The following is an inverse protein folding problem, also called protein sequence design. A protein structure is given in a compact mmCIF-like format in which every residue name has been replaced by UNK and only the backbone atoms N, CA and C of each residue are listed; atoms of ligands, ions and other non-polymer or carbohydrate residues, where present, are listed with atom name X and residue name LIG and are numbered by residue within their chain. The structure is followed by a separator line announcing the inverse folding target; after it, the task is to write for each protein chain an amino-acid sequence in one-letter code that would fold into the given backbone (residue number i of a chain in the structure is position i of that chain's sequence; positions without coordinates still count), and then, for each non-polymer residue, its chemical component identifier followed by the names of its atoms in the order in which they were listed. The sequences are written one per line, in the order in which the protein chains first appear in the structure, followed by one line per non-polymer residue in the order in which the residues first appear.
data_IF_239645191568
#
_entry.id   IF_239645191568
#
_cell.length_a   1.000
_cell.length_b   1.000
_cell.length_c   1.000
_cell.angle_alpha   90.00
_cell.angle_beta   90.00
_cell.angle_gamma   90.00
#
_symmetry.space_group_name_H-M   'P 1'
#
loop_
_entity.id
_entity.type
_entity.pdbx_description
1 polymer ?
#
# COMPACT_ATOMS: atom_id res chain seq x y z
N UNK A 1 -12.64 0.44 -13.98
CA UNK A 1 -11.80 1.77 -13.12
C UNK A 1 -10.77 0.51 -11.86
N UNK A 2 -9.86 0.31 -12.11
CA UNK A 2 -9.45 -0.27 -10.43
C UNK A 2 -9.25 0.65 -9.45
N UNK A 3 -9.73 0.45 -7.98
CA UNK A 3 -9.80 1.12 -7.01
C UNK A 3 -8.44 1.60 -6.88
N UNK A 4 -7.78 2.95 -6.63
CA UNK A 4 -6.93 3.47 -5.89
C UNK A 4 -6.55 3.00 -4.90
N UNK A 5 -5.10 2.45 -4.04
CA UNK A 5 -5.09 2.26 -2.68
C UNK A 5 -4.59 3.94 -2.40
N UNK A 6 -4.69 3.87 -1.17
CA UNK A 6 -4.36 4.73 -0.20
C UNK A 6 -3.17 4.09 1.40
N UNK A 7 -2.46 4.56 1.59
CA UNK A 7 -1.69 3.93 2.57
C UNK A 7 -0.78 5.08 3.57
N UNK A 8 -0.31 4.54 4.54
CA UNK A 8 0.45 4.64 5.66
C UNK A 8 1.79 4.45 5.54
N UNK A 9 3.27 5.02 5.31
CA UNK A 9 4.39 3.77 5.04
C UNK A 9 5.55 4.55 6.76
N UNK A 10 6.60 3.49 6.84
CA UNK A 10 7.59 4.04 7.84
C UNK A 10 8.77 3.50 7.06
N UNK A 11 9.70 4.49 7.32
CA UNK A 11 11.18 3.90 5.99
C UNK A 11 11.87 4.06 6.91
N UNK A 12 13.22 3.51 6.41
CA UNK A 12 14.34 3.63 7.37
C UNK A 12 15.39 3.60 6.17
N UNK A 13 16.25 4.32 6.19
CA UNK A 13 16.87 5.19 4.95
C UNK A 13 18.88 4.93 5.38
N UNK A 14 19.42 4.21 4.31
CA UNK A 14 21.10 4.40 5.09
C UNK A 14 21.78 4.58 3.43
N UNK A 15 22.60 5.97 3.18
CA UNK A 15 23.16 6.36 2.22
C UNK A 15 24.13 6.46 2.56
N UNK A 16 25.10 5.41 2.12
CA UNK A 16 26.45 5.25 1.86
C UNK A 16 27.45 5.89 0.93
N UNK A 17 26.54 6.21 -0.61
CA UNK A 17 27.77 6.92 -1.63
C UNK A 17 26.82 7.72 -2.02
N UNK A 18 27.90 9.00 -2.18
CA UNK A 18 27.23 10.20 -3.24
C UNK A 18 28.23 10.75 -4.40
N UNK A 19 27.26 10.73 -4.98
CA UNK A 19 27.33 11.33 -6.69
C UNK A 19 27.04 12.92 -6.81
N UNK A 20 28.07 13.92 -6.92
CA UNK A 20 27.52 14.87 -7.12
C UNK A 20 26.56 15.36 -5.39
N UNK A 21 25.45 15.61 -5.62
CA UNK A 21 24.44 15.80 -5.09
C UNK A 21 23.26 14.88 -4.34
N UNK A 22 23.12 14.20 -5.33
CA UNK A 22 22.77 12.92 -5.11
C UNK A 22 23.33 11.58 -4.09
N UNK A 23 22.54 10.85 -3.41
CA UNK A 23 22.91 10.04 -2.44
C UNK A 23 22.01 8.34 -2.91
N UNK A 24 22.88 7.68 -2.55
CA UNK A 24 22.67 6.24 -3.23
C UNK A 24 23.09 5.27 -2.13
N UNK A 25 22.09 4.10 -1.87
CA UNK A 25 21.62 3.51 -0.41
C UNK A 25 21.10 2.77 -0.56
N UNK A 26 20.19 2.12 0.54
CA UNK A 26 19.55 1.12 0.75
C UNK A 26 18.36 2.00 1.54
N UNK A 27 16.75 1.44 1.26
CA UNK A 27 15.81 1.67 2.12
C UNK A 27 15.45 0.29 2.98
N UNK A 28 15.09 0.58 3.84
CA UNK A 28 13.87 -0.57 4.63
C UNK A 28 12.87 0.00 4.53
N UNK A 29 11.56 -0.41 4.82
CA UNK A 29 10.30 -0.36 4.16
C UNK A 29 9.41 -1.04 4.91
N UNK A 30 8.31 -0.50 6.00
CA UNK A 30 7.16 -0.91 6.16
C UNK A 30 5.69 -0.57 6.29
N UNK A 31 5.09 -0.84 5.44
CA UNK A 31 3.58 -0.19 5.12
C UNK A 31 2.37 -0.72 5.19
N UNK A 32 1.21 0.11 5.29
CA UNK A 32 -0.10 -0.33 5.50
C UNK A 32 -0.83 0.18 4.57
N UNK A 33 -1.33 -0.39 3.47
CA UNK A 33 -2.79 0.01 2.23
C UNK A 33 -3.52 -0.29 2.66
N UNK A 34 -4.88 0.41 2.09
CA UNK A 34 -6.68 -0.37 1.84
C UNK A 34 -6.74 0.64 0.53
N UNK A 35 -7.54 -0.51 0.12
CA UNK A 35 -8.78 -0.13 -1.33
C UNK A 35 -10.13 -0.50 -0.61
N UNK A 36 -10.79 0.23 -1.09
CA UNK A 36 -12.40 0.46 -0.28
C UNK A 36 -13.46 0.44 -1.30
N UNK A 37 -14.09 -0.59 -1.47
CA UNK A 37 -15.57 -0.89 -2.49
C UNK A 37 -16.88 -0.74 -1.87
N UNK A 38 -17.57 0.44 -1.73
CA UNK A 38 -18.99 0.14 -1.58
C UNK A 38 -19.96 -0.40 -2.17
N UNK A 39 -20.66 -1.69 -1.87
CA UNK A 39 -22.09 -2.62 -2.40
C UNK A 39 -23.42 -2.06 -1.48
N UNK A 40 -24.01 -1.99 -1.96
CA UNK A 40 -25.22 -2.10 -1.85
C UNK A 40 -26.10 -3.37 -2.28
N UNK A 41 -27.02 -3.70 -1.07
CA UNK A 41 -27.76 -5.23 -0.85
C UNK A 41 -29.14 -4.96 -0.80
N UNK A 42 -29.68 -5.81 -1.39
CA UNK A 42 -30.94 -5.72 -1.55
C UNK A 42 -31.48 -5.92 -0.15
N UNK A 43 -33.05 -5.48 0.45
CA UNK A 43 -33.07 -5.07 1.67
C UNK A 43 -33.45 -6.53 2.60
N UNK A 44 -32.50 -6.52 3.86
CA UNK A 44 -33.28 -7.60 4.61
C UNK A 44 -34.96 -6.65 5.10
N UNK A 45 -35.78 -7.69 5.24
CA UNK A 45 -36.74 -7.77 5.37
C UNK A 45 -37.10 -7.21 7.12
N UNK A 46 -36.97 -6.25 7.75
CA UNK A 46 -37.17 -6.01 9.46
C UNK A 46 -38.08 -4.94 9.40
N UNK A 47 -39.35 -5.28 9.79
CA UNK A 47 -40.32 -5.23 10.36
C UNK A 47 -41.06 -3.71 9.60
N UNK A 48 -41.16 -4.25 8.40
CA UNK A 48 -42.54 -3.34 7.48
C UNK A 48 -41.97 -1.99 6.86
N UNK A 49 -41.08 -2.41 6.33
CA UNK A 49 -40.08 -1.62 5.44
C UNK A 49 -38.69 -1.98 4.32
N UNK A 50 -38.79 -1.36 3.57
CA UNK A 50 -37.49 -1.94 2.89
C UNK A 50 -36.39 -1.14 3.03
N UNK A 51 -35.33 -1.03 4.13
CA UNK A 51 -33.99 -0.73 3.93
C UNK A 51 -33.24 -1.52 3.38
N UNK A 52 -32.52 -0.72 2.42
CA UNK A 52 -30.89 -1.03 1.83
C UNK A 52 -30.08 -1.08 2.34
N UNK A 53 -29.35 -2.12 2.70
CA UNK A 53 -27.88 -2.24 3.50
C UNK A 53 -26.84 -1.99 2.66
N UNK A 54 -26.06 -0.60 3.19
CA UNK A 54 -24.45 -0.54 2.17
C UNK A 54 -23.68 -1.19 3.33
N UNK A 55 -22.63 -2.14 2.88
CA UNK A 55 -21.70 -2.94 3.13
C UNK A 55 -20.35 -2.45 2.15
N UNK A 56 -19.48 -2.83 2.86
CA UNK A 56 -18.09 -2.66 2.20
C UNK A 56 -17.00 -3.42 1.74
N UNK A 57 -16.90 -3.61 0.77
CA UNK A 57 -15.25 -4.34 0.61
C UNK A 57 -13.97 -3.78 0.77
N UNK A 58 -13.28 -4.64 1.45
CA UNK A 58 -11.86 -4.09 2.13
C UNK A 58 -10.59 -5.09 1.88
N UNK A 59 -9.95 -4.33 1.01
CA UNK A 59 -8.81 -4.64 0.51
C UNK A 59 -7.85 -4.21 1.74
N UNK A 60 -6.67 -5.13 2.17
CA UNK A 60 -5.44 -4.76 3.13
C UNK A 60 -3.90 -4.99 2.50
N UNK A 61 -3.14 -4.30 2.35
CA UNK A 61 -1.76 -4.93 2.64
C UNK A 61 -1.05 -4.29 3.60
N UNK A 62 -0.23 -5.39 4.36
CA UNK A 62 0.70 -5.10 5.25
C UNK A 62 1.91 -5.87 4.11
N UNK A 63 3.01 -4.30 3.88
CA UNK A 63 4.10 -4.65 3.20
C UNK A 63 5.15 -4.29 4.10
N UNK A 64 6.50 -5.33 3.67
CA UNK A 64 7.44 -4.81 4.48
C UNK A 64 9.03 -5.37 3.26
N UNK A 65 9.83 -4.34 3.43
CA UNK A 65 10.47 -4.60 1.87
C UNK A 65 12.06 -3.72 2.29
N UNK A 66 13.03 -4.11 1.51
CA UNK A 66 14.48 -3.61 1.41
C UNK A 66 15.00 -3.53 -0.08
N UNK A 67 15.45 -2.78 0.19
CA UNK A 67 16.08 -2.90 -1.47
C UNK A 67 17.15 -1.19 -1.60
N UNK A 68 17.84 -0.95 -3.04
CA UNK A 68 18.60 -0.20 -3.29
C UNK A 68 17.60 1.11 -3.81
N UNK A 69 17.98 2.40 -2.76
CA UNK A 69 17.14 3.66 -3.24
C UNK A 69 18.50 4.41 -3.76
N UNK A 70 17.72 5.79 -4.57
CA UNK A 70 18.14 6.99 -4.82
C UNK A 70 17.65 8.09 -4.62
N UNK A 71 18.25 8.90 -3.54
CA UNK A 71 18.16 10.33 -3.85
C UNK A 71 18.61 11.37 -4.23
N UNK A 72 17.73 12.11 -4.71
CA UNK A 72 17.87 13.54 -5.77
C UNK A 72 17.54 14.71 -4.71
N UNK A 73 18.37 15.33 -3.94
CA UNK A 73 17.95 16.67 -3.52
C UNK A 73 17.52 17.91 -3.97
N UNK A 74 16.33 18.42 -4.49
CA UNK A 74 16.05 19.42 -4.83
C UNK A 74 15.62 20.62 -3.76
N UNK A 75 16.65 21.63 -3.61
CA UNK A 75 16.66 22.66 -2.75
C UNK A 75 15.92 22.33 -1.10
N UNK A 76 14.47 22.74 -0.90
CA UNK A 76 14.22 22.25 0.32
C UNK A 76 13.31 21.00 0.61
N UNK A 77 13.32 19.94 -0.60
CA UNK A 77 12.74 18.69 -0.49
C UNK A 77 13.75 17.45 -1.87
N UNK A 78 13.03 17.07 -1.55
CA UNK A 78 13.94 15.58 -2.10
C UNK A 78 13.17 14.45 -2.63
N UNK A 79 13.59 14.01 -4.06
CA UNK A 79 12.99 12.98 -4.36
C UNK A 79 13.78 11.85 -4.69
N UNK A 80 12.49 10.91 -4.23
CA UNK A 80 13.77 9.77 -4.21
C UNK A 80 12.94 8.66 -5.04
N UNK A 81 13.74 7.75 -5.53
CA UNK A 81 13.46 6.50 -6.44
C UNK A 81 14.25 5.46 -5.76
N UNK A 82 13.36 4.35 -5.30
CA UNK A 82 13.19 3.03 -5.12
C UNK A 82 12.97 1.52 -5.42
N UNK A 83 13.82 0.66 -5.44
CA UNK A 83 13.35 -0.69 -6.00
C UNK A 83 13.75 -1.80 -4.80
N UNK A 84 12.28 -2.14 -3.86
CA UNK A 84 12.53 -3.48 -3.13
C UNK A 84 11.78 -4.67 -3.38
N UNK A 85 12.55 -5.35 -2.92
CA UNK A 85 12.11 -6.75 -2.27
C UNK A 85 11.52 -6.83 -1.30
N UNK A 86 10.63 -7.94 -1.45
CA UNK A 86 9.97 -8.44 0.20
C UNK A 86 9.03 -9.38 0.44
N UNK A 87 8.23 -9.02 1.82
CA UNK A 87 6.90 -10.00 1.33
C UNK A 87 5.71 -8.88 2.06
N UNK A 88 4.42 -9.48 1.56
CA UNK A 88 3.65 -8.65 1.73
C UNK A 88 2.22 -9.09 2.36
N UNK A 89 1.54 -8.97 3.25
CA UNK A 89 0.15 -9.63 4.09
C UNK A 89 -0.82 -9.00 3.82
N UNK A 90 -2.10 -10.26 2.61
CA UNK A 90 -2.73 -9.45 2.24
C UNK A 90 -3.80 -9.73 2.69
N UNK A 91 -4.93 -8.48 3.15
CA UNK A 91 -6.41 -9.47 3.59
C UNK A 91 -7.28 -8.71 3.22
N UNK A 92 -8.08 -9.37 2.05
CA UNK A 92 -9.58 -9.35 1.67
C UNK A 92 -10.59 -9.25 2.84
N UNK A 93 -11.43 -8.82 2.99
CA UNK A 93 -13.28 -8.66 3.90
C UNK A 93 -13.89 -8.27 2.90
N UNK A 94 -14.50 -9.03 2.60
CA UNK A 94 -15.80 -8.83 1.34
C UNK A 94 -17.06 -9.52 2.09
N UNK A 95 -18.09 -8.05 1.77
CA UNK A 95 -19.50 -9.07 2.16
C UNK A 95 -19.91 -9.47 0.84
N UNK A 96 -20.51 -11.13 1.13
CA UNK A 96 -21.74 -11.62 0.31
C UNK A 96 -23.02 -11.26 0.26
N UNK A 97 -23.71 -10.97 1.08
CA UNK A 97 -25.05 -10.58 1.33
C UNK A 97 -25.18 -9.31 2.46
N UNK A 98 -26.42 -8.87 3.11
CA UNK A 98 -27.21 -8.05 3.78
C UNK A 98 -26.64 -8.66 4.94
N UNK A 99 -26.15 -10.04 5.38
CA UNK A 99 -26.00 -11.07 6.36
C UNK A 99 -24.50 -10.87 7.00
N UNK A 100 -24.15 -10.39 7.63
CA UNK A 100 -22.29 -10.33 8.40
C UNK A 100 -21.61 -11.87 8.65
N UNK A 101 -22.77 -13.13 8.65
CA UNK A 101 -22.12 -14.29 9.06
C UNK A 101 -21.72 -14.58 7.78
N UNK A 102 -22.28 -14.30 6.54
CA UNK A 102 -22.10 -14.54 5.01
C UNK A 102 -20.66 -13.59 4.94
N UNK A 103 -19.56 -13.28 5.29
CA UNK A 103 -18.88 -12.58 4.94
C UNK A 103 -17.29 -13.19 4.48
N UNK A 104 -17.01 -12.96 3.45
CA UNK A 104 -15.56 -14.07 3.29
C UNK A 104 -14.33 -12.91 3.75
N UNK A 105 -13.27 -13.52 4.35
CA UNK A 105 -12.49 -13.52 4.97
C UNK A 105 -11.45 -13.91 4.11
N UNK A 106 -10.31 -13.79 3.73
CA UNK A 106 -9.53 -14.38 3.25
C UNK A 106 -7.97 -13.47 3.26
N UNK A 107 -7.20 -14.19 3.93
CA UNK A 107 -5.61 -13.95 4.22
C UNK A 107 -4.75 -14.37 3.74
N UNK A 108 -3.91 -14.15 2.96
CA UNK A 108 -2.71 -15.13 2.66
C UNK A 108 -1.10 -14.12 2.38
N UNK A 109 -0.08 -14.48 2.15
CA UNK A 109 1.07 -14.19 2.14
C UNK A 109 1.83 -14.38 0.88
N UNK A 110 2.59 -12.87 0.21
CA UNK A 110 3.05 -13.27 -1.08
C UNK A 110 4.52 -12.49 -0.78
N UNK A 111 5.42 -12.91 -1.85
CA UNK A 111 6.42 -12.30 -1.93
C UNK A 111 6.08 -10.98 -2.98
N UNK A 112 7.34 -10.13 -2.69
CA UNK A 112 6.97 -8.73 -3.25
C UNK A 112 7.85 -8.16 -4.00
N UNK A 113 8.06 -7.69 -5.12
CA UNK A 113 9.03 -6.31 -5.71
C UNK A 113 7.84 -5.32 -6.37
N UNK A 114 8.72 -4.04 -5.65
CA UNK A 114 7.87 -2.75 -6.01
C UNK A 114 9.04 -1.76 -6.20
N UNK A 115 8.79 -0.96 -7.09
CA UNK A 115 9.00 -0.03 -7.32
C UNK A 115 8.47 1.37 -6.86
N UNK A 116 9.28 2.58 -6.51
CA UNK A 116 8.65 3.28 -5.58
C UNK A 116 9.12 4.90 -6.38
N UNK A 117 8.13 5.61 -6.47
CA UNK A 117 8.89 7.42 -6.27
C UNK A 117 8.33 8.15 -5.25
N UNK A 118 9.10 8.61 -4.73
CA UNK A 118 8.74 9.60 -2.96
C UNK A 118 9.48 10.81 -2.94
N UNK A 119 8.50 11.85 -2.31
CA UNK A 119 8.78 13.48 -2.68
C UNK A 119 8.67 13.63 -1.36
N UNK A 120 9.77 14.22 -0.45
CA UNK A 120 9.70 14.21 0.73
C UNK A 120 10.41 15.76 1.39
N UNK A 121 10.23 16.33 2.91
CA UNK A 121 11.06 17.52 2.98
C UNK A 121 11.47 16.60 4.18
N UNK A 122 13.07 17.04 4.91
CA UNK A 122 13.47 16.81 5.70
C UNK A 122 12.94 17.60 6.89
N UNK A 123 12.70 16.91 8.35
CA UNK A 123 12.23 17.91 9.36
C UNK A 123 13.49 18.41 10.13
N UNK A 124 13.90 19.68 9.83
CA UNK A 124 14.98 20.40 10.52
C UNK A 124 15.72 19.97 11.43
N UNK A 125 16.13 19.20 12.17
CA UNK A 125 17.13 19.68 13.56
C UNK A 125 18.01 18.21 13.70
N UNK A 126 19.12 18.03 12.32
CA UNK A 126 20.13 16.94 12.04
C UNK A 126 19.63 15.58 12.35
N UNK A 127 18.61 15.31 12.89
CA UNK A 127 18.31 14.06 12.84
C UNK A 127 17.70 12.99 12.19
N UNK A 128 17.72 12.99 10.85
CA UNK A 128 17.49 12.14 9.82
C UNK A 128 16.13 11.87 9.48
N UNK A 129 15.40 12.86 10.05
CA UNK A 129 13.96 12.52 10.10
C UNK A 129 13.61 13.35 9.24
N UNK A 130 12.42 12.79 7.97
CA UNK A 130 11.56 13.05 6.58
C UNK A 130 10.31 12.85 7.08
N UNK A 131 9.22 13.21 6.19
CA UNK A 131 8.34 13.19 6.24
C UNK A 131 8.05 13.14 4.57
N UNK A 132 6.69 12.86 3.94
CA UNK A 132 6.75 12.98 2.46
C UNK A 132 5.47 12.10 1.82
N UNK A 133 4.98 11.80 0.43
CA UNK A 133 3.90 10.93 0.15
C UNK A 133 5.17 10.45 -1.16
N UNK A 134 4.57 9.03 -1.32
CA UNK A 134 5.16 8.26 -2.42
C UNK A 134 3.67 7.18 -3.09
N UNK A 135 4.50 7.19 -4.48
CA UNK A 135 3.28 6.32 -5.65
C UNK A 135 4.51 4.75 -5.28
N UNK A 136 3.64 3.97 -5.30
CA UNK A 136 4.52 2.62 -5.04
C UNK A 136 3.56 1.87 -6.29
N UNK A 137 4.49 1.64 -6.97
CA UNK A 137 4.07 -0.28 -8.28
C UNK A 137 4.59 -1.31 -7.36
N UNK A 138 3.94 -2.28 -8.05
CA UNK A 138 3.85 -3.60 -7.66
C UNK A 138 4.21 -4.41 -8.73
N UNK A 139 4.94 -5.22 -9.07
CA UNK A 139 5.41 -5.96 -10.30
C UNK A 139 4.98 -7.43 -9.87
N UNK A 140 3.83 -7.75 -9.84
CA UNK A 140 3.95 -9.15 -9.92
C UNK A 140 3.22 -9.39 -11.14
N UNK A 141 3.37 -10.92 -11.83
CA UNK A 141 2.87 -11.68 -12.86
C UNK A 141 1.81 -12.07 -12.36
N UNK A 142 1.41 -12.64 -11.37
CA UNK A 142 0.14 -13.43 -11.20
C UNK A 142 -1.04 -11.81 -11.32
N UNK A 143 -1.62 -12.41 -12.45
CA UNK A 143 -3.02 -11.44 -12.75
C UNK A 143 -4.28 -12.18 -12.08
N UNK A 144 -3.96 -11.35 -10.77
CA UNK A 144 -5.02 -11.72 -9.81
C UNK A 144 -6.45 -11.29 -9.90
N UNK A 145 -7.62 -12.01 -10.14
CA UNK A 145 -8.84 -11.26 -9.68
C UNK A 145 -8.74 -11.30 -8.10
N UNK A 146 -8.52 -10.15 -8.15
CA UNK A 146 -9.35 -9.25 -6.62
C UNK A 146 -9.99 -8.42 -7.52
N UNK A 147 -10.64 -8.46 -8.78
CA UNK A 147 -12.48 -7.96 -8.94
C UNK A 147 -12.77 -8.50 -7.74
N UNK A 148 -12.53 -7.24 -7.41
CA UNK A 148 -14.33 -7.31 -5.90
C UNK A 148 -16.07 -7.83 -6.58
N UNK A 149 -15.92 -7.58 -8.21
CA UNK A 149 -16.56 -8.44 -8.96
C UNK A 149 -16.51 -9.87 -9.45
N UNK A 150 -15.73 -10.41 -9.34
CA UNK A 150 -15.66 -11.71 -9.84
C UNK A 150 -16.55 -12.44 -8.71
N UNK A 151 -16.29 -14.06 -9.23
CA UNK A 151 -17.13 -15.00 -8.47
C UNK A 151 -15.85 -15.54 -7.36
N UNK A 152 -17.11 -15.80 -6.31
CA UNK A 152 -16.34 -15.89 -4.79
C UNK A 152 -15.67 -17.25 -4.59
N UNK A 153 -15.86 -18.32 -5.34
CA UNK A 153 -15.15 -19.35 -5.99
C UNK A 153 -13.66 -18.91 -6.65
N UNK A 154 -12.42 -18.87 -6.13
CA UNK A 154 -11.49 -18.74 -5.98
C UNK A 154 -10.25 -17.41 -6.28
N UNK A 155 -10.73 -16.42 -5.09
CA UNK A 155 -10.68 -15.54 -4.98
C UNK A 155 -9.09 -15.81 -4.34
N UNK A 156 -8.34 -14.70 -4.79
CA UNK A 156 -6.83 -14.79 -4.39
C UNK A 156 -6.46 -13.66 -4.10
N UNK A 157 -5.69 -13.21 -2.59
CA UNK A 157 -5.46 -12.02 -2.04
C UNK A 157 -3.66 -11.63 -2.41
N UNK A 158 -3.32 -11.37 -3.56
CA UNK A 158 -1.96 -11.19 -3.62
C UNK A 158 -1.86 -9.58 -3.64
N UNK A 159 -0.20 -8.83 -3.39
CA UNK A 159 -0.29 -7.16 -3.43
C UNK A 159 -0.43 -7.31 -5.26
N UNK A 160 -0.68 -6.31 -5.82
CA UNK A 160 -0.82 -5.82 -6.71
C UNK A 160 -1.13 -4.05 -6.80
N UNK A 161 -0.94 -3.59 -8.47
CA UNK A 161 -1.73 -2.24 -8.60
C UNK A 161 -0.63 -0.66 -8.19
N UNK A 162 -0.95 -0.21 -8.34
CA UNK A 162 -0.07 1.23 -8.17
C UNK A 162 -1.14 1.95 -6.59
N UNK A 163 -0.18 2.49 -5.53
CA UNK A 163 -1.23 2.82 -4.49
C UNK A 163 -0.38 4.34 -4.25
N UNK A 164 -1.03 5.19 -3.31
CA UNK A 164 -0.16 6.16 -2.85
C UNK A 164 -0.20 6.04 -1.04
N UNK A 165 0.92 6.64 -1.06
CA UNK A 165 0.96 6.63 0.97
C UNK A 165 1.73 7.81 1.27
N UNK A 166 1.41 8.36 2.69
CA UNK A 166 1.82 9.28 3.21
C UNK A 166 2.86 8.76 4.01
N UNK A 167 4.82 9.14 4.19
CA UNK A 167 5.69 8.10 5.02
C UNK A 167 5.99 9.24 6.22
N UNK A 168 6.21 8.58 6.88
CA UNK A 168 7.80 8.74 7.74
C UNK A 168 8.73 8.10 7.67
N UNK A 169 9.71 9.17 7.30
CA UNK A 169 11.29 8.17 7.56
C UNK A 169 12.35 8.42 8.43
N UNK A 170 13.14 7.95 8.66
CA UNK A 170 14.67 8.18 9.09
C UNK A 170 15.67 7.89 8.58
N UNK A 171 16.20 8.83 8.13
CA UNK A 171 17.85 8.83 7.53
C UNK A 171 18.92 9.17 7.67
N UNK A 172 19.55 7.85 7.71
CA UNK A 172 20.94 7.90 8.02
C UNK A 172 22.19 7.93 6.90
N UNK A 173 23.23 9.30 7.29
CA UNK A 173 24.08 9.50 6.16
C UNK A 173 25.70 9.33 6.47
N UNK A 174 26.36 8.63 5.91
CA UNK A 174 27.67 8.74 6.25
C UNK A 174 28.59 9.59 4.89
#
# INVERSE_FOLDING_TARGET
MQPFGWGVAAHLRLHFARVLKSRFGFEVHAGHTRWQQRQNFDPLVVSGGESTVTRITLLTHNDFGAGPSFEIPIGAVFLQIAATGGVAVSTLARPISADSREDLLISDVDGLIRGGLAVGIPIMNRHGLTIGSEVVQVFSNREIAANPLSDPDGAQVVPFSTWMSVYGAYTIWF
#
